data_IF_071162773242
#
_entry.id   IF_071162773242
#
_cell.length_a   1.000
_cell.length_b   1.000
_cell.length_c   1.000
_cell.angle_alpha   90.00
_cell.angle_beta   90.00
_cell.angle_gamma   90.00
#
_symmetry.space_group_name_H-M   'P 1'
#
loop_
_entity.id
_entity.type
_entity.pdbx_description
1 polymer ?
#
# COMPACT_ATOMS: atom_id res chain seq x y z
N UNK A 1 7.51 -12.23 2.49
CA UNK A 1 6.01 -11.03 1.73
C UNK A 1 6.53 -9.96 2.31
N UNK A 2 6.50 -8.82 1.98
CA UNK A 2 5.59 -7.66 2.93
C UNK A 2 4.78 -7.08 2.87
N UNK A 3 4.21 -6.57 4.46
CA UNK A 3 2.87 -5.33 3.85
C UNK A 3 3.13 -4.36 4.60
N UNK A 4 1.95 -3.67 3.90
CA UNK A 4 2.14 -2.52 4.10
C UNK A 4 0.23 -1.96 4.22
N UNK A 5 -0.67 -1.36 5.31
CA UNK A 5 -1.70 -0.92 5.56
C UNK A 5 -1.62 0.43 5.87
N UNK A 6 -1.55 1.03 4.73
CA UNK A 6 -1.91 2.47 4.21
C UNK A 6 -3.02 2.98 4.67
N UNK A 7 -4.48 2.54 4.59
CA UNK A 7 -6.29 2.25 5.09
C UNK A 7 -6.97 2.39 3.88
N UNK A 8 -7.85 2.95 3.84
CA UNK A 8 -8.57 2.77 2.71
C UNK A 8 -8.44 3.43 0.88
N UNK A 9 -7.85 2.80 0.44
CA UNK A 9 -6.89 2.93 -0.94
C UNK A 9 -7.87 3.27 -2.04
N UNK A 10 -8.76 2.28 -1.85
CA UNK A 10 -9.96 2.27 -3.27
C UNK A 10 -10.60 3.28 -2.93
N UNK A 11 -11.35 3.82 -1.57
CA UNK A 11 -12.13 4.65 -1.59
C UNK A 11 -13.58 4.20 -1.41
N UNK A 12 -13.47 2.37 -0.93
CA UNK A 12 -15.04 1.95 -0.91
C UNK A 12 -15.48 2.09 0.98
N UNK A 13 -15.00 2.45 1.50
CA UNK A 13 -15.10 2.82 3.17
C UNK A 13 -14.38 1.77 3.92
N UNK A 14 -13.28 0.58 3.33
CA UNK A 14 -12.78 -0.70 4.06
C UNK A 14 -11.32 -0.45 3.84
N UNK A 15 -10.63 -0.48 5.13
CA UNK A 15 -9.32 -0.63 5.54
C UNK A 15 -8.49 -1.92 4.09
N UNK A 16 -7.37 -1.48 3.43
CA UNK A 16 -6.86 -1.79 2.13
C UNK A 16 -5.72 -2.72 2.96
N UNK A 17 -5.13 -3.54 2.21
CA UNK A 17 -3.39 -4.16 2.19
C UNK A 17 -2.91 -4.01 0.73
N UNK A 18 -1.38 -3.01 0.86
CA UNK A 18 -0.45 -2.96 0.46
C UNK A 18 0.54 -4.42 0.21
N UNK A 19 0.74 -5.38 -0.08
CA UNK A 19 1.55 -6.71 -0.35
C UNK A 19 2.23 -6.79 -1.28
N UNK A 20 3.77 -6.46 -0.95
CA UNK A 20 4.54 -7.62 -2.01
C UNK A 20 5.39 -8.45 -1.93
N UNK A 21 5.46 -9.00 -2.78
CA UNK A 21 6.32 -10.68 -3.16
C UNK A 21 7.64 -9.93 -3.28
N UNK A 22 8.54 -10.67 -1.80
CA UNK A 22 9.61 -10.43 -2.01
C UNK A 22 10.53 -11.06 -3.03
N UNK A 23 9.81 -12.27 -3.88
CA UNK A 23 11.19 -12.60 -4.74
C UNK A 23 10.75 -12.34 -6.15
N UNK A 24 9.58 -11.73 -6.50
CA UNK A 24 9.45 -11.01 -7.61
C UNK A 24 9.72 -9.45 -7.90
N UNK A 25 9.19 -9.02 -6.44
CA UNK A 25 9.28 -7.68 -7.15
C UNK A 25 7.56 -7.21 -6.60
N UNK A 26 6.94 -7.56 -7.34
CA UNK A 26 5.21 -7.40 -7.68
C UNK A 26 4.56 -6.72 -6.29
N UNK A 27 4.04 -5.36 -6.62
CA UNK A 27 3.28 -5.11 -5.47
C UNK A 27 1.89 -5.06 -5.67
N UNK A 28 0.79 -5.18 -4.84
CA UNK A 28 -0.80 -5.57 -4.54
C UNK A 28 -1.63 -4.70 -3.82
N UNK A 29 -2.10 -4.85 -4.68
CA UNK A 29 -3.74 -3.82 -3.44
C UNK A 29 -4.46 -4.77 -3.45
N UNK A 30 -4.56 -5.57 -2.32
CA UNK A 30 -5.58 -5.90 -1.92
C UNK A 30 -6.79 -5.23 -1.33
N UNK A 31 -7.95 -5.51 -1.77
CA UNK A 31 -9.07 -4.70 -1.86
C UNK A 31 -9.89 -5.00 -0.35
N UNK A 32 -9.78 -4.38 0.38
CA UNK A 32 -11.02 -4.49 1.65
C UNK A 32 -12.63 -4.69 1.08
N UNK A 33 -13.69 -5.36 2.00
CA UNK A 33 -15.03 -5.43 1.40
C UNK A 33 -15.58 -5.34 2.50
N UNK A 34 -16.62 -5.45 2.62
CA UNK A 34 -17.20 -5.41 4.00
C UNK A 34 -17.63 -6.89 4.27
N UNK A 35 -17.58 -6.92 5.40
CA UNK A 35 -18.01 -8.30 6.55
C UNK A 35 -19.64 -8.39 6.04
N UNK A 36 -20.24 -7.80 5.44
CA UNK A 36 -22.34 -7.76 5.37
C UNK A 36 -22.83 -7.02 5.49
N UNK A 37 -23.71 -7.49 5.40
CA UNK A 37 -25.28 -6.38 5.82
C UNK A 37 -26.20 -7.25 6.36
N UNK A 38 -26.28 -7.48 7.65
CA UNK A 38 -26.94 -8.47 8.34
C UNK A 38 -28.36 -7.73 8.43
N UNK A 39 -29.17 -6.42 8.53
CA UNK A 39 -30.14 -6.25 8.54
C UNK A 39 -30.68 -5.57 6.99
N UNK A 40 -29.72 -5.69 6.29
CA UNK A 40 -30.35 -5.44 4.60
C UNK A 40 -30.82 -4.17 4.44
N UNK A 41 -30.43 -2.99 5.22
CA UNK A 41 -30.64 -1.62 4.97
C UNK A 41 -29.97 -0.95 3.70
N UNK A 42 -29.16 -1.65 3.11
CA UNK A 42 -27.95 -1.13 2.13
C UNK A 42 -26.84 -0.44 2.83
N UNK A 43 -26.80 -0.58 3.99
CA UNK A 43 -24.96 -0.09 4.51
C UNK A 43 -24.70 -1.04 5.20
N UNK A 44 -23.69 -1.31 4.36
CA UNK A 44 -22.41 -2.34 5.57
C UNK A 44 -22.11 -2.45 6.41
N UNK A 45 -22.75 -3.53 7.63
CA UNK A 45 -22.44 -3.63 9.07
C UNK A 45 -20.95 -4.34 9.36
N UNK A 46 -20.35 -3.72 10.63
CA UNK A 46 -19.02 -3.96 10.65
C UNK A 46 -18.13 -3.28 9.91
N UNK A 47 -16.72 -4.17 9.96
CA UNK A 47 -15.55 -3.68 9.36
C UNK A 47 -15.24 -4.19 7.74
N UNK A 48 -14.14 -4.25 7.76
CA UNK A 48 -13.08 -4.62 6.64
C UNK A 48 -13.78 -6.33 6.71
N UNK A 49 -14.46 -7.16 5.98
CA UNK A 49 -13.96 -8.71 5.99
C UNK A 49 -12.29 -9.13 6.19
N UNK A 50 -11.89 -9.63 6.78
CA UNK A 50 -10.17 -10.18 6.96
C UNK A 50 -9.89 -11.01 5.82
N UNK A 51 -10.93 -11.89 5.58
CA UNK A 51 -10.70 -12.96 4.47
C UNK A 51 -10.64 -12.19 3.01
N UNK A 52 -10.91 -11.13 2.55
CA UNK A 52 -11.24 -10.40 1.82
C UNK A 52 -9.74 -9.92 1.11
N UNK A 53 -9.00 -9.66 2.29
CA UNK A 53 -7.32 -9.24 2.49
C UNK A 53 -6.65 -10.02 2.48
N UNK A 54 -6.46 -11.67 2.03
CA UNK A 54 -6.28 -12.39 1.95
C UNK A 54 -6.22 -13.18 0.80
N UNK A 55 -7.65 -12.81 -0.17
CA UNK A 55 -8.03 -13.28 -1.32
C UNK A 55 -7.17 -13.04 -2.75
N UNK A 56 -6.50 -13.49 -3.03
CA UNK A 56 -6.10 -13.23 -4.42
C UNK A 56 -7.05 -13.02 -5.19
N UNK A 57 -8.23 -13.10 -5.39
CA UNK A 57 -8.98 -12.68 -6.25
C UNK A 57 -9.54 -11.53 -5.82
N UNK A 58 -9.40 -10.49 -4.99
CA UNK A 58 -9.22 -9.31 -4.44
C UNK A 58 -8.52 -8.42 -4.30
N UNK A 59 -7.74 -8.43 -5.71
CA UNK A 59 -6.10 -7.92 -5.41
C UNK A 59 -6.37 -7.38 -6.70
N UNK A 60 -5.26 -6.41 -6.97
CA UNK A 60 -4.97 -5.60 -8.31
C UNK A 60 -3.70 -5.11 -8.44
N UNK A 61 -2.64 -5.27 -9.09
CA UNK A 61 -1.68 -4.66 -9.73
C UNK A 61 -1.50 -3.45 -9.24
N UNK A 62 -0.56 -3.25 -7.96
CA UNK A 62 0.06 -1.81 -7.58
C UNK A 62 1.55 -1.25 -8.23
N UNK A 63 2.27 -2.29 -8.05
CA UNK A 63 3.55 -1.77 -8.52
C UNK A 63 4.39 -3.28 -9.24
N UNK A 64 5.59 -2.89 -10.10
CA UNK A 64 6.40 -3.97 -10.39
C UNK A 64 7.86 -3.78 -10.09
N UNK A 65 8.62 -4.74 -10.11
CA UNK A 65 9.74 -4.25 -9.85
C UNK A 65 10.48 -3.75 -8.65
N UNK A 66 9.79 -3.77 -7.76
CA UNK A 66 9.82 -3.23 -6.23
C UNK A 66 10.50 -4.25 -5.50
N UNK A 67 11.52 -4.95 -5.76
CA UNK A 67 12.10 -5.89 -5.02
C UNK A 67 13.29 -5.56 -3.24
N UNK A 68 12.91 -6.22 -2.61
CA UNK A 68 13.74 -5.34 -1.28
C UNK A 68 14.39 -5.19 -1.50
N UNK A 69 15.97 -5.52 -2.36
CA UNK A 69 17.08 -4.93 -3.18
C UNK A 69 17.40 -3.67 -3.37
N UNK A 70 15.77 -3.24 -3.99
CA UNK A 70 15.75 -1.79 -4.96
C UNK A 70 15.12 -0.80 -4.00
N UNK A 71 14.35 -1.23 -2.96
CA UNK A 71 13.47 -0.95 -2.43
C UNK A 71 12.96 -1.54 -0.65
N UNK A 72 14.11 -1.03 -0.02
CA UNK A 72 14.36 -1.71 1.36
C UNK A 72 12.97 -1.63 2.33
N UNK A 73 12.46 -0.25 2.27
CA UNK A 73 11.39 -0.17 2.94
C UNK A 73 10.52 -0.15 1.97
N UNK A 74 9.18 -0.91 2.76
CA UNK A 74 7.94 -0.26 2.36
C UNK A 74 6.54 -0.21 3.32
N UNK A 75 6.19 1.00 3.17
CA UNK A 75 5.00 1.66 4.43
C UNK A 75 4.20 2.82 4.02
N UNK A 76 2.88 2.16 4.84
CA UNK A 76 1.79 3.81 4.42
C UNK A 76 1.41 4.37 5.83
N UNK A 77 1.10 5.40 5.88
CA UNK A 77 0.96 6.30 6.69
C UNK A 77 -0.18 7.37 6.92
N UNK A 78 -1.02 6.54 6.15
CA UNK A 78 -2.51 7.23 5.62
C UNK A 78 -2.33 8.60 4.62
N UNK A 79 -3.50 9.29 4.56
CA UNK A 79 -3.24 9.98 3.54
C UNK A 79 -2.53 11.51 3.30
N UNK A 80 -1.14 11.73 3.42
CA UNK A 80 -0.52 12.36 3.65
C UNK A 80 -0.21 13.74 2.49
N UNK A 81 -0.98 13.63 1.74
CA UNK A 81 -0.60 14.62 0.90
C UNK A 81 -2.37 15.63 1.01
N UNK A 82 -3.09 15.09 1.40
CA UNK A 82 -4.64 15.39 1.52
C UNK A 82 -5.38 15.48 0.40
N UNK A 83 -5.18 14.09 -0.94
CA UNK A 83 -5.78 13.84 -1.68
C UNK A 83 -7.01 12.79 -1.77
N UNK A 84 -7.31 12.65 -0.75
CA UNK A 84 -8.28 11.22 -0.29
C UNK A 84 -8.02 9.81 -0.28
N UNK A 85 -6.91 9.92 -0.60
CA UNK A 85 -6.30 8.40 -1.04
C UNK A 85 -5.07 7.81 -0.90
N UNK A 86 -4.98 6.93 0.61
CA UNK A 86 -3.89 6.37 1.51
C UNK A 86 -2.61 6.79 0.70
N UNK A 87 -1.30 7.39 1.20
CA UNK A 87 -0.32 7.08 0.76
C UNK A 87 0.64 6.24 1.12
N UNK A 88 1.79 6.04 0.13
CA UNK A 88 2.83 4.95 0.90
C UNK A 88 4.59 5.91 0.76
N UNK A 89 5.81 5.22 1.39
CA UNK A 89 6.25 5.34 1.35
C UNK A 89 7.72 4.00 1.26
N UNK A 90 8.97 5.21 0.88
CA UNK A 90 9.73 3.74 0.09
C UNK A 90 11.43 4.31 0.36
N UNK A 91 12.23 3.62 0.76
CA UNK A 91 13.79 4.08 0.57
C UNK A 91 14.09 3.38 -0.84
N UNK A 92 14.98 4.40 -0.83
CA UNK A 92 16.17 3.24 -2.00
C UNK A 92 17.27 3.10 -1.92
N UNK A 93 17.99 2.14 -2.76
CA UNK A 93 19.16 1.30 -2.34
C UNK A 93 20.65 1.98 -2.47
N UNK A 94 20.87 2.94 -3.69
CA UNK A 94 21.89 3.15 -4.14
C UNK A 94 22.62 4.62 -2.98
N UNK A 95 23.72 4.71 -3.29
CA UNK A 95 24.47 5.80 -2.56
C UNK A 95 23.75 6.88 -2.13
N UNK A 96 23.37 7.39 -3.67
CA UNK A 96 22.27 9.11 -2.97
C UNK A 96 20.89 8.53 -2.82
N UNK A 97 20.55 7.70 -2.24
CA UNK A 97 19.02 6.73 -2.26
C UNK A 97 18.73 7.96 -1.27
N UNK A 98 17.20 8.14 -1.79
CA UNK A 98 16.55 8.79 -0.70
C UNK A 98 15.16 7.93 0.18
N UNK A 99 14.72 8.46 0.90
CA UNK A 99 13.36 8.52 1.28
C UNK A 99 12.05 8.99 -0.10
N UNK A 100 11.54 8.36 -0.31
CA UNK A 100 10.20 8.58 -1.40
C UNK A 100 8.88 8.32 -1.37
N UNK A 101 8.60 9.40 -1.44
CA UNK A 101 6.83 9.71 -1.25
C UNK A 101 6.39 9.01 -2.22
N UNK A 102 5.52 8.15 -2.30
CA UNK A 102 4.33 7.32 -3.43
C UNK A 102 2.79 7.76 -2.91
N UNK A 103 2.84 8.66 -4.29
CA UNK A 103 1.44 9.21 -4.50
C UNK A 103 0.17 8.00 -4.08
N UNK A 104 -0.40 7.93 -3.01
CA UNK A 104 -1.66 7.15 -3.62
C UNK A 104 -2.63 6.92 -4.84
N UNK A 105 -2.89 6.03 -5.46
CA UNK A 105 -3.63 4.89 -5.99
C UNK A 105 -5.18 4.42 -6.17
N UNK A 106 -6.29 4.86 -6.05
CA UNK A 106 -7.39 4.24 -6.34
C UNK A 106 -7.13 2.84 -7.06
N UNK A 107 -6.41 2.49 -8.52
CA UNK A 107 -7.04 1.57 -9.05
C UNK A 107 -5.73 1.97 -9.87
N UNK A 108 -4.87 0.77 -10.69
CA UNK A 108 -3.75 0.47 -11.22
C UNK A 108 -2.72 0.90 -11.04
N UNK A 109 -1.25 1.03 -11.44
CA UNK A 109 0.16 0.59 -11.02
C UNK A 109 0.21 2.98 -10.56
N UNK A 110 0.73 2.88 -9.33
CA UNK A 110 0.88 4.24 -9.12
C UNK A 110 1.93 4.82 -10.25
N UNK A 111 2.03 5.97 -9.78
CA UNK A 111 2.80 7.14 -10.32
C UNK A 111 4.36 6.70 -10.01
N UNK A 112 5.19 7.75 -10.71
CA UNK A 112 6.34 8.06 -10.35
C UNK A 112 6.39 8.18 -8.97
N UNK A 113 7.22 7.74 -7.98
CA UNK A 113 7.71 8.00 -6.57
C UNK A 113 8.57 9.17 -6.63
N UNK A 114 8.22 10.47 -5.24
CA UNK A 114 8.62 11.65 -5.25
C UNK A 114 9.58 11.82 -4.37
N UNK A 115 11.15 12.16 -4.53
CA UNK A 115 12.02 11.74 -3.44
C UNK A 115 11.93 12.83 -2.42
N UNK A 116 11.66 12.94 -1.21
CA UNK A 116 11.72 13.79 -0.44
C UNK A 116 12.55 13.95 0.87
N UNK A 117 13.93 12.75 1.09
CA UNK A 117 14.89 12.97 1.29
C UNK A 117 16.01 12.57 0.45
N UNK A 118 17.43 13.28 0.36
CA UNK A 118 18.21 12.72 -0.74
C UNK A 118 19.03 12.31 -0.18
N UNK A 119 19.24 11.45 0.96
CA UNK A 119 20.27 10.59 1.50
C UNK A 119 20.11 10.07 3.34
N UNK A 120 21.00 9.49 3.51
CA UNK A 120 20.71 8.88 4.68
C UNK A 120 19.66 7.50 5.30
N UNK A 121 18.65 7.56 4.30
CA UNK A 121 17.24 6.85 4.70
C UNK A 121 17.86 5.28 4.41
N UNK A 122 18.61 5.10 3.18
CA UNK A 122 18.92 3.56 2.90
C UNK A 122 19.73 2.18 3.86
N UNK A 123 19.52 2.94 4.84
CA UNK A 123 19.74 1.76 6.21
C UNK A 123 18.31 1.08 6.63
N UNK A 124 17.09 1.97 6.44
CA UNK A 124 15.65 1.67 7.10
C UNK A 124 15.14 1.22 6.05
N UNK A 125 14.58 -0.44 6.96
CA UNK A 125 14.11 -1.34 5.59
C UNK A 125 12.48 -1.66 6.22
N UNK A 126 12.44 -1.40 7.52
CA UNK A 126 10.79 -1.47 8.61
C UNK A 126 10.73 -0.43 9.55
N UNK A 127 9.84 -0.12 9.99
CA UNK A 127 9.64 0.74 11.08
C UNK A 127 8.26 0.51 11.98
N UNK A 128 8.48 0.38 13.77
CA UNK A 128 7.48 -0.43 14.49
C UNK A 128 6.53 0.71 15.12
#
# INVERSE_FOLDING_TARGET
MHLASPGDVDGDGFTDLIARDSGTGQVWLYHGLSAGDADADGIPDGGTDPASLASAANRTAYATGWTPAARPLLTGSGDSNGDGVPDLWTTTSNTTAGLEFVPGRKSGLHGPPVVVGKGGWQAIKAIS
#
